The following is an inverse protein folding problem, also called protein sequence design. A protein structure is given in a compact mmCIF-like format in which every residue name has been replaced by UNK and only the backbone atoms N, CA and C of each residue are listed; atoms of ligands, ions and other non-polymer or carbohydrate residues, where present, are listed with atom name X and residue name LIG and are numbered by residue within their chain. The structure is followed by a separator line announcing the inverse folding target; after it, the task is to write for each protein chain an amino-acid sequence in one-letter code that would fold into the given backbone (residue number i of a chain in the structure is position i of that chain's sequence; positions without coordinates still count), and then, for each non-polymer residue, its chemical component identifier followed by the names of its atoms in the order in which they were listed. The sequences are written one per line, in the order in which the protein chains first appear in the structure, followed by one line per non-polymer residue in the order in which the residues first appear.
data_IF_047247561128
#
_entry.id   IF_047247561128
#
_cell.length_a   1.000
_cell.length_b   1.000
_cell.length_c   1.000
_cell.angle_alpha   90.00
_cell.angle_beta   90.00
_cell.angle_gamma   90.00
#
_symmetry.space_group_name_H-M   'P 1'
#
loop_
_entity.id
_entity.type
_entity.pdbx_description
1 polymer ?
#
# COMPACT_ATOMS: atom_id res chain seq x y z
N UNK A 1 3.71 32.78 -8.82
CA UNK A 1 3.49 31.58 -9.63
C UNK A 1 3.74 30.16 -8.67
N UNK A 2 2.10 30.09 -8.69
CA UNK A 2 2.24 28.57 -7.21
C UNK A 2 2.20 27.40 -8.57
N UNK A 3 3.59 27.06 -8.13
CA UNK A 3 3.47 25.20 -8.89
C UNK A 3 2.70 24.37 -8.50
N UNK A 4 1.14 23.97 -8.62
CA UNK A 4 1.19 22.59 -8.39
C UNK A 4 1.95 21.67 -8.77
N UNK A 5 2.14 21.18 -7.73
CA UNK A 5 3.34 19.44 -7.84
C UNK A 5 1.92 19.10 -7.60
N UNK A 6 1.35 18.42 -9.15
CA UNK A 6 0.43 17.16 -9.38
C UNK A 6 1.32 16.03 -8.99
N UNK A 7 1.39 15.64 -7.57
CA UNK A 7 1.91 14.26 -7.42
C UNK A 7 0.61 13.05 -8.39
N UNK A 8 1.61 13.26 -10.01
CA UNK A 8 0.73 11.85 -10.25
C UNK A 8 1.01 10.65 -9.80
N UNK A 9 0.00 10.34 -8.36
CA UNK A 9 -0.13 8.97 -8.08
C UNK A 9 0.00 7.86 -9.33
N UNK A 10 1.09 7.43 -9.67
CA UNK A 10 1.26 6.38 -10.44
C UNK A 10 0.45 5.02 -9.93
N UNK A 11 -1.14 5.68 -9.91
CA UNK A 11 -2.17 4.34 -9.98
C UNK A 11 -2.07 3.82 -11.57
N UNK A 12 -1.24 2.52 -11.38
CA UNK A 12 -1.66 2.03 -12.75
C UNK A 12 -2.95 2.25 -13.37
N UNK A 13 -3.20 3.17 -14.04
CA UNK A 13 -4.42 2.85 -14.73
C UNK A 13 -4.22 2.27 -15.52
N UNK A 14 -5.29 0.81 -15.61
CA UNK A 14 -5.31 -0.45 -16.06
C UNK A 14 -6.37 0.52 -17.49
N UNK A 15 -6.40 0.59 -18.32
CA UNK A 15 -7.19 0.75 -19.34
C UNK A 15 -8.09 0.06 -19.47
N UNK A 16 -9.40 -0.09 -18.97
CA UNK A 16 -10.47 -0.59 -18.96
C UNK A 16 -11.67 -0.19 -19.90
N UNK A 17 -12.41 -1.38 -20.57
CA UNK A 17 -13.64 -0.26 -21.68
C UNK A 17 -14.35 -1.60 -21.12
N UNK A 18 -16.18 -0.88 -21.10
CA UNK A 18 -16.91 -1.46 -21.11
C UNK A 18 -17.65 -2.45 -22.61
N UNK A 19 -18.02 -3.77 -22.11
CA UNK A 19 -18.39 -4.22 -23.20
C UNK A 19 -19.82 -4.75 -23.11
N UNK A 20 -20.85 -3.86 -23.88
CA UNK A 20 -22.15 -4.32 -24.01
C UNK A 20 -22.98 -6.20 -24.85
N UNK A 21 -23.25 -6.23 -24.15
CA UNK A 21 -23.86 -7.89 -24.63
C UNK A 21 -25.49 -8.23 -23.42
N UNK A 22 -26.20 -9.36 -24.51
CA UNK A 22 -27.77 -9.32 -23.86
C UNK A 22 -27.31 -10.15 -23.05
N UNK A 23 -27.21 -10.09 -21.10
CA UNK A 23 -27.08 -10.72 -20.11
C UNK A 23 -27.97 -10.51 -19.14
N UNK A 24 -28.40 -11.34 -17.80
CA UNK A 24 -28.78 -11.36 -16.83
C UNK A 24 -27.82 -11.64 -15.75
N UNK A 25 -27.20 -10.85 -14.92
CA UNK A 25 -26.59 -11.07 -13.42
C UNK A 25 -27.01 -12.79 -12.89
N UNK A 26 -26.36 -13.03 -11.83
CA UNK A 26 -27.12 -13.95 -10.98
C UNK A 26 -25.76 -14.08 -10.00
N UNK A 27 -26.13 -13.89 -8.68
CA UNK A 27 -27.56 -13.09 -8.29
C UNK A 27 -27.75 -11.60 -9.12
N UNK A 28 -28.66 -11.32 -9.14
CA UNK A 28 -29.43 -10.16 -9.61
C UNK A 28 -29.90 -9.19 -8.05
N UNK A 29 -30.02 -9.80 -7.11
CA UNK A 29 -30.55 -9.71 -5.68
C UNK A 29 -29.52 -8.77 -5.34
N UNK A 30 -28.30 -8.95 -5.68
CA UNK A 30 -27.02 -8.09 -4.64
C UNK A 30 -26.62 -7.19 -5.81
N UNK A 31 -27.33 -6.22 -6.73
CA UNK A 31 -27.13 -4.97 -7.38
C UNK A 31 -27.49 -4.04 -6.40
N UNK A 32 -26.36 -2.71 -6.90
CA UNK A 32 -26.44 -1.29 -6.18
C UNK A 32 -27.36 -0.80 -6.94
N UNK A 33 -27.76 -0.18 -6.78
CA UNK A 33 -28.49 1.30 -7.85
C UNK A 33 -28.14 2.68 -7.53
N UNK A 34 -27.63 3.29 -8.68
CA UNK A 34 -27.46 4.53 -8.84
C UNK A 34 -28.90 5.27 -9.39
N UNK A 35 -29.46 5.86 -8.61
CA UNK A 35 -30.96 6.58 -9.20
C UNK A 35 -30.77 7.68 -10.10
N UNK A 36 -29.44 8.46 -10.20
CA UNK A 36 -28.84 9.38 -10.93
C UNK A 36 -28.08 9.18 -12.36
N UNK A 37 -28.05 7.83 -12.44
CA UNK A 37 -27.60 7.31 -14.02
C UNK A 37 -29.18 6.53 -14.75
N UNK A 38 -29.89 7.89 -15.32
CA UNK A 38 -31.60 7.41 -15.65
C UNK A 38 -31.27 7.07 -16.76
N UNK A 39 -30.41 6.63 -17.63
CA UNK A 39 -30.22 6.79 -19.02
C UNK A 39 -29.18 5.10 -18.67
N UNK A 40 -29.46 4.14 -19.86
CA UNK A 40 -28.38 3.28 -19.99
C UNK A 40 -26.90 3.73 -20.50
N UNK A 41 -26.75 4.69 -20.82
CA UNK A 41 -25.42 5.06 -21.46
C UNK A 41 -24.58 5.87 -20.03
N UNK A 42 -25.77 6.64 -19.06
CA UNK A 42 -25.04 6.74 -17.37
C UNK A 42 -24.78 5.97 -17.15
N UNK A 43 -25.47 4.22 -17.10
CA UNK A 43 -25.23 3.62 -16.30
C UNK A 43 -23.92 2.92 -16.57
N UNK A 44 -23.68 2.86 -17.95
CA UNK A 44 -22.24 2.26 -18.50
C UNK A 44 -21.37 3.17 -18.07
N UNK A 45 -21.49 4.34 -18.27
CA UNK A 45 -20.72 5.51 -18.24
C UNK A 45 -20.35 5.59 -16.61
N UNK A 46 -21.46 5.56 -15.64
CA UNK A 46 -20.69 5.50 -14.33
C UNK A 46 -20.33 4.11 -13.82
N UNK A 47 -20.20 2.58 -13.85
CA UNK A 47 -19.82 1.67 -13.60
C UNK A 47 -18.47 1.79 -14.46
N UNK A 48 -17.75 2.38 -15.71
CA UNK A 48 -16.76 2.68 -16.08
C UNK A 48 -15.98 3.87 -15.41
N UNK A 49 -16.40 4.62 -14.40
CA UNK A 49 -16.10 5.58 -13.35
C UNK A 49 -15.64 5.13 -12.23
N UNK A 50 -16.68 4.20 -11.81
CA UNK A 50 -16.64 4.00 -10.13
C UNK A 50 -15.83 2.72 -10.45
N UNK A 51 -14.65 2.95 -8.86
CA UNK A 51 -14.13 2.10 -9.39
C UNK A 51 -13.89 0.73 -8.88
N UNK A 52 -15.09 0.35 -7.81
CA UNK A 52 -15.55 -0.88 -7.37
C UNK A 52 -16.84 -1.37 -8.42
N UNK A 53 -17.01 -1.15 -9.58
CA UNK A 53 -18.27 -1.69 -10.47
C UNK A 53 -17.02 -2.42 -11.55
N UNK A 54 -17.85 -3.84 -11.96
CA UNK A 54 -17.75 -4.88 -12.55
C UNK A 54 -18.60 -4.68 -13.64
N UNK A 55 -20.19 -4.36 -13.09
CA UNK A 55 -20.75 -4.73 -14.35
C UNK A 55 -21.86 -4.23 -14.36
N UNK A 56 -22.02 -2.62 -15.21
CA UNK A 56 -23.52 -2.24 -15.12
C UNK A 56 -24.96 -3.48 -16.11
N UNK A 57 -25.73 -2.99 -15.38
CA UNK A 57 -27.32 -4.01 -15.67
C UNK A 57 -28.68 -2.73 -15.53
N UNK A 58 -28.89 -3.25 -17.18
CA UNK A 58 -30.52 -2.14 -17.68
C UNK A 58 -30.97 -3.22 -16.86
N UNK A 59 -31.92 -2.85 -15.60
CA UNK A 59 -32.55 -3.80 -15.03
C UNK A 59 -34.15 -2.69 -15.44
N UNK A 60 -35.13 -3.25 -16.82
CA UNK A 60 -36.08 -2.71 -17.14
C UNK A 60 -35.69 -0.85 -16.81
N UNK A 61 -34.90 -0.52 -16.92
CA UNK A 61 -34.85 1.07 -17.49
C UNK A 61 -33.78 1.21 -16.21
N UNK A 62 -33.15 0.57 -15.07
CA UNK A 62 -33.01 0.88 -13.77
C UNK A 62 -31.38 0.99 -14.09
N UNK A 63 -30.71 1.75 -13.59
CA UNK A 63 -29.37 1.29 -13.85
C UNK A 63 -29.06 0.64 -12.30
N UNK A 64 -28.79 -0.21 -12.43
CA UNK A 64 -28.27 -1.38 -11.81
C UNK A 64 -26.45 -1.58 -11.71
N UNK A 65 -25.57 -2.08 -10.61
CA UNK A 65 -24.41 -2.65 -11.29
C UNK A 65 -24.06 -3.15 -9.75
N UNK A 66 -23.03 -3.92 -9.96
CA UNK A 66 -22.44 -4.97 -9.37
C UNK A 66 -21.01 -4.77 -9.09
N UNK A 67 -20.43 -4.93 -8.01
CA UNK A 67 -19.20 -4.92 -7.33
C UNK A 67 -18.58 -6.75 -7.58
N UNK A 68 -17.68 -6.65 -7.45
CA UNK A 68 -16.67 -8.05 -7.34
C UNK A 68 -17.23 -9.40 -6.41
N UNK A 69 -17.47 -8.90 -5.01
CA UNK A 69 -18.54 -9.56 -3.73
C UNK A 69 -19.87 -10.04 -3.92
N UNK A 70 -20.25 -9.25 -5.45
CA UNK A 70 -21.73 -8.85 -5.41
C UNK A 70 -21.92 -9.85 -6.89
N UNK A 71 -21.38 -10.01 -7.74
CA UNK A 71 -22.01 -10.98 -8.83
C UNK A 71 -20.34 -12.03 -9.05
N UNK A 72 -21.37 -13.38 -9.18
CA UNK A 72 -20.29 -14.49 -9.66
C UNK A 72 -20.60 -15.27 -11.26
N UNK A 73 -22.15 -15.28 -11.92
CA UNK A 73 -22.34 -15.68 -12.82
C UNK A 73 -23.22 -14.36 -13.87
N UNK A 74 -22.96 -14.48 -15.37
CA UNK A 74 -23.76 -13.87 -15.70
C UNK A 74 -24.60 -14.98 -16.92
N UNK A 75 -26.10 -14.82 -16.94
CA UNK A 75 -26.24 -15.97 -18.06
C UNK A 75 -26.58 -14.61 -19.78
N UNK A 76 -26.32 -15.55 -20.43
CA UNK A 76 -26.79 -15.10 -21.80
C UNK A 76 -27.89 -15.04 -22.06
N UNK A 77 -28.84 -13.95 -22.54
CA UNK A 77 -30.27 -13.78 -22.72
C UNK A 77 -29.84 -13.45 -24.70
N UNK A 78 -31.06 -13.60 -24.84
CA UNK A 78 -31.49 -13.18 -26.16
C UNK A 78 -32.08 -11.67 -26.51
N UNK A 79 -31.80 -11.32 -27.61
CA UNK A 79 -32.14 -9.79 -27.50
C UNK A 79 -33.49 -9.44 -27.16
N UNK A 80 -34.57 -10.22 -27.27
CA UNK A 80 -35.96 -10.05 -27.25
C UNK A 80 -36.14 -10.03 -26.13
N UNK A 81 -35.32 -10.76 -24.93
CA UNK A 81 -35.07 -10.47 -23.43
C UNK A 81 -35.08 -9.34 -23.03
N UNK A 82 -34.96 -8.11 -24.03
CA UNK A 82 -34.25 -6.33 -23.46
C UNK A 82 -33.27 -6.41 -22.38
N UNK A 83 -32.60 -7.58 -21.52
CA UNK A 83 -32.06 -7.81 -20.56
C UNK A 83 -30.57 -7.42 -21.08
N UNK A 84 -30.27 -5.89 -21.04
CA UNK A 84 -28.25 -5.92 -21.44
C UNK A 84 -27.46 -5.72 -20.21
N UNK A 85 -26.23 -6.24 -20.38
CA UNK A 85 -25.19 -5.86 -18.85
C UNK A 85 -23.91 -5.09 -19.80
N UNK A 86 -23.10 -4.72 -19.28
CA UNK A 86 -21.73 -3.99 -19.61
C UNK A 86 -20.90 -4.82 -18.83
N UNK A 87 -20.04 -5.45 -18.92
CA UNK A 87 -18.84 -5.48 -18.61
C UNK A 87 -17.43 -4.70 -18.17
N UNK A 88 -16.69 -4.55 -17.41
CA UNK A 88 -15.60 -4.14 -16.78
C UNK A 88 -14.70 -4.89 -17.35
N UNK A 89 -13.76 -4.95 -18.74
CA UNK A 89 -12.78 -5.19 -18.54
C UNK A 89 -11.62 -4.65 -19.14
N UNK A 90 -10.06 -5.19 -19.38
CA UNK A 90 -9.42 -4.77 -19.65
C UNK A 90 -9.05 -4.43 -20.81
N UNK A 91 -8.55 -2.86 -21.04
CA UNK A 91 -8.56 -2.86 -22.88
C UNK A 91 -7.40 -3.60 -23.64
N UNK A 92 -8.06 -4.04 -24.25
CA UNK A 92 -7.22 -5.03 -25.36
C UNK A 92 -6.42 -3.89 -26.32
N UNK A 93 -5.15 -4.17 -26.10
CA UNK A 93 -3.93 -3.34 -26.40
C UNK A 93 -4.41 -2.39 -28.29
N UNK A 94 -5.17 -2.91 -28.81
CA UNK A 94 -6.05 -2.84 -30.07
C UNK A 94 -6.63 -1.12 -29.96
N UNK A 95 -6.06 -0.47 -30.83
CA UNK A 95 -7.28 0.62 -31.25
C UNK A 95 -8.38 0.10 -32.00
N UNK A 96 -8.76 -0.82 -31.74
CA UNK A 96 -10.03 -1.65 -32.32
C UNK A 96 -10.75 -2.51 -31.58
N UNK A 97 -11.91 -2.25 -32.03
CA UNK A 97 -13.23 -3.53 -30.67
C UNK A 97 -12.77 -4.79 -31.10
N UNK A 98 -12.23 -5.56 -29.86
CA UNK A 98 -12.06 -7.25 -30.30
C UNK A 98 -13.46 -7.52 -31.40
N UNK A 99 -13.65 -8.50 -31.90
CA UNK A 99 -14.23 -9.30 -32.95
C UNK A 99 -13.83 -10.43 -32.34
N UNK A 100 -15.21 -11.46 -32.29
CA UNK A 100 -15.36 -12.78 -31.97
C UNK A 100 -16.66 -13.00 -31.79
N UNK A 101 -17.45 -14.66 -31.03
CA UNK A 101 -18.14 -15.07 -30.47
C UNK A 101 -18.32 -14.66 -29.37
N UNK A 102 -19.23 -15.05 -28.19
CA UNK A 102 -19.49 -14.51 -26.97
C UNK A 102 -18.46 -13.69 -26.62
N UNK A 103 -19.20 -12.30 -26.27
CA UNK A 103 -17.76 -10.93 -25.76
C UNK A 103 -18.57 -10.87 -24.35
N UNK A 104 -18.10 -10.62 -23.47
CA UNK A 104 -16.59 -9.59 -23.05
C UNK A 104 -15.35 -10.90 -23.50
N UNK A 105 -15.76 -12.08 -23.86
CA UNK A 105 -14.83 -13.19 -24.14
C UNK A 105 -14.45 -13.86 -25.66
N UNK A 106 -14.16 -13.20 -26.30
CA UNK A 106 -13.98 -13.28 -27.78
C UNK A 106 -13.72 -14.47 -27.77
N UNK A 107 -14.14 -15.01 -28.89
CA UNK A 107 -13.89 -16.72 -29.40
C UNK A 107 -13.69 -17.55 -28.31
N UNK A 108 -14.04 -17.91 -26.80
CA UNK A 108 -14.01 -18.39 -25.84
C UNK A 108 -12.30 -18.34 -25.11
N UNK A 109 -11.52 -17.19 -25.48
CA UNK A 109 -10.73 -16.56 -24.73
C UNK A 109 -11.24 -16.00 -23.64
N UNK A 110 -10.32 -16.01 -22.42
CA UNK A 110 -11.04 -15.52 -21.04
C UNK A 110 -10.26 -14.27 -20.87
N UNK A 111 -11.37 -13.46 -20.65
CA UNK A 111 -11.47 -11.97 -20.22
C UNK A 111 -11.01 -11.62 -18.91
N UNK A 112 -10.36 -10.29 -18.69
CA UNK A 112 -9.15 -10.27 -17.61
C UNK A 112 -10.11 -8.88 -17.44
N UNK A 113 -9.71 -8.42 -15.69
CA UNK A 113 -9.60 -7.38 -15.28
C UNK A 113 -9.15 -6.66 -13.93
N UNK A 114 -8.51 -5.74 -13.83
CA UNK A 114 -8.15 -5.28 -12.34
C UNK A 114 -8.75 -4.44 -11.92
N UNK A 115 -9.43 -4.27 -10.28
CA UNK A 115 -9.85 -3.20 -9.77
C UNK A 115 -8.72 -2.81 -8.81
N UNK A 116 -8.53 -1.15 -8.79
CA UNK A 116 -8.04 -1.14 -7.63
C UNK A 116 -8.41 -0.27 -6.45
N UNK A 117 -8.71 -1.20 -5.80
CA UNK A 117 -9.99 -0.57 -4.64
C UNK A 117 -9.38 0.19 -3.50
N UNK A 118 -9.11 1.43 -3.51
CA UNK A 118 -8.60 1.92 -2.32
C UNK A 118 -9.23 1.86 -0.40
N UNK A 119 -8.08 1.14 0.17
CA UNK A 119 -8.41 0.60 1.22
C UNK A 119 -8.24 1.53 2.13
N UNK A 120 -8.38 1.73 3.57
CA UNK A 120 -8.37 2.49 4.33
C UNK A 120 -6.50 3.01 4.49
N UNK A 121 -6.67 3.90 5.51
CA UNK A 121 -5.53 4.22 5.73
C UNK A 121 -4.23 4.32 4.26
N UNK A 122 -5.05 4.49 3.06
CA UNK A 122 -4.01 4.93 2.28
C UNK A 122 -3.01 3.08 1.65
N UNK A 123 -3.77 1.82 2.56
CA UNK A 123 -3.73 0.38 2.27
C UNK A 123 -4.67 -0.20 0.92
N UNK A 124 -4.16 0.00 -0.71
CA UNK A 124 -5.25 -0.64 -1.44
C UNK A 124 -5.31 -1.98 -1.28
N UNK A 125 -6.77 -2.39 -2.23
CA UNK A 125 -6.17 -3.84 -2.80
C UNK A 125 -6.75 -4.14 -4.37
N UNK A 126 -5.70 -4.89 -4.26
CA UNK A 126 -5.84 -5.75 -5.56
C UNK A 126 -6.98 -6.72 -6.12
N UNK A 127 -7.91 -6.41 -7.05
CA UNK A 127 -8.47 -7.70 -7.17
C UNK A 127 -8.52 -7.88 -8.67
N UNK A 128 -7.75 -9.28 -8.82
CA UNK A 128 -7.53 -9.27 -10.34
C UNK A 128 -8.66 -10.42 -10.95
N UNK A 129 -9.57 -10.36 -12.01
CA UNK A 129 -10.35 -11.13 -12.35
C UNK A 129 -10.55 -11.59 -13.75
N UNK A 130 -11.10 -12.87 -13.68
CA UNK A 130 -11.15 -13.88 -14.64
C UNK A 130 -12.74 -13.57 -15.48
N UNK A 131 -13.25 -13.81 -16.46
CA UNK A 131 -14.53 -14.22 -17.24
C UNK A 131 -14.41 -15.03 -18.07
N UNK A 132 -15.04 -15.75 -17.55
CA UNK A 132 -15.24 -17.28 -18.47
C UNK A 132 -16.19 -17.69 -19.29
N UNK A 133 -16.31 -18.10 -20.69
CA UNK A 133 -17.71 -18.48 -20.97
C UNK A 133 -18.21 -20.30 -20.76
N UNK A 134 -18.90 -20.55 -20.93
CA UNK A 134 -19.28 -22.02 -20.73
C UNK A 134 -21.01 -22.24 -20.77
N UNK A 135 -21.04 -22.81 -21.49
CA UNK A 135 -22.51 -23.51 -22.39
C UNK A 135 -23.46 -21.98 -21.85
N UNK A 136 -23.61 -20.78 -22.16
CA UNK A 136 -24.36 -19.91 -22.15
C UNK A 136 -24.16 -19.20 -20.80
N UNK A 137 -23.02 -19.08 -19.95
CA UNK A 137 -23.02 -18.36 -18.95
C UNK A 137 -21.78 -17.44 -18.70
N UNK A 138 -21.75 -16.68 -18.22
CA UNK A 138 -19.74 -15.60 -18.39
C UNK A 138 -19.86 -16.03 -16.61
N UNK A 139 -18.79 -16.90 -16.36
CA UNK A 139 -18.52 -17.48 -14.72
C UNK A 139 -17.57 -16.28 -14.13
N UNK A 140 -17.69 -15.37 -13.77
CA UNK A 140 -16.17 -15.00 -13.12
C UNK A 140 -15.39 -15.99 -11.59
N UNK A 141 -13.75 -15.80 -11.80
CA UNK A 141 -12.86 -15.99 -10.81
C UNK A 141 -12.08 -14.64 -10.20
N UNK A 142 -12.08 -14.85 -9.01
CA UNK A 142 -11.38 -13.34 -8.44
C UNK A 142 -10.11 -14.10 -7.54
N UNK A 143 -8.88 -13.22 -7.76
CA UNK A 143 -8.06 -13.44 -7.01
C UNK A 143 -7.53 -11.86 -6.14
N UNK A 144 -7.33 -11.78 -4.86
CA UNK A 144 -7.64 -10.51 -4.07
C UNK A 144 -6.39 -10.30 -3.26
N UNK A 145 -5.97 -9.07 -3.52
CA UNK A 145 -4.36 -9.20 -2.81
C UNK A 145 -4.26 -7.46 -1.96
N UNK A 146 -4.28 -8.09 -1.09
CA UNK A 146 -3.63 -6.29 0.07
C UNK A 146 -2.46 -6.01 -1.04
N UNK A 147 -1.79 -4.23 -0.70
CA UNK A 147 -1.08 -3.90 -1.16
C UNK A 147 0.18 -3.89 0.28
N UNK A 148 -0.53 -4.31 1.52
CA UNK A 148 0.48 -4.06 2.95
C UNK A 148 0.02 -5.09 3.49
N UNK A 149 0.46 -5.57 4.58
CA UNK A 149 0.23 -6.69 5.44
C UNK A 149 -1.30 -6.56 6.29
N UNK A 150 -1.30 -5.12 6.90
CA UNK A 150 -2.36 -4.90 7.66
C UNK A 150 -2.62 -3.34 7.06
N UNK A 151 -3.30 -3.15 7.86
CA UNK A 151 -4.24 -1.68 7.59
C UNK A 151 -3.37 -0.34 8.62
N UNK A 152 -2.58 -1.10 9.82
CA UNK A 152 -1.87 -0.21 10.37
C UNK A 152 -0.44 -0.28 9.44
N UNK A 153 -0.35 -0.55 8.08
CA UNK A 153 1.12 -0.49 7.04
C UNK A 153 0.29 0.89 6.39
N UNK A 154 1.10 2.09 5.79
CA UNK A 154 0.82 2.60 4.79
C UNK A 154 1.90 2.72 3.51
N UNK A 155 1.00 2.53 2.69
CA UNK A 155 1.81 1.92 1.12
C UNK A 155 2.34 3.53 1.26
N UNK A 156 3.60 3.41 0.49
CA UNK A 156 4.59 4.43 0.37
C UNK A 156 5.29 4.15 -1.14
N UNK A 157 5.29 5.25 -2.00
CA UNK A 157 6.31 4.81 -3.06
C UNK A 157 7.65 5.24 -2.66
N UNK A 158 8.56 4.76 -3.53
CA UNK A 158 10.18 4.43 -3.24
C UNK A 158 10.52 4.47 -5.29
N UNK A 159 11.38 4.81 -5.19
CA UNK A 159 12.06 4.98 -6.98
C UNK A 159 11.61 3.81 -8.00
N UNK A 160 11.76 2.78 -7.71
CA UNK A 160 11.68 1.55 -8.26
C UNK A 160 10.58 0.84 -7.56
N UNK A 161 10.33 0.87 -6.38
CA UNK A 161 9.13 -0.29 -5.40
C UNK A 161 8.54 0.44 -4.84
N UNK A 162 7.24 -0.27 -4.63
CA UNK A 162 5.98 0.13 -3.69
C UNK A 162 6.65 -0.38 -2.20
N UNK A 163 6.11 0.09 -1.08
CA UNK A 163 6.75 0.15 0.34
C UNK A 163 5.80 -0.16 1.15
N UNK A 164 5.71 -0.63 1.79
CA UNK A 164 4.71 -0.61 3.60
C UNK A 164 5.32 -0.22 4.61
N UNK A 165 4.79 0.64 5.07
CA UNK A 165 5.68 1.11 6.41
C UNK A 165 4.42 0.96 7.41
N UNK A 166 5.29 0.61 8.68
CA UNK A 166 4.35 0.84 10.18
C UNK A 166 5.81 1.41 11.02
N UNK A 167 4.42 2.02 12.25
CA UNK A 167 5.47 2.15 13.20
C UNK A 167 4.69 1.28 14.57
N UNK A 168 5.49 0.45 14.79
CA UNK A 168 5.57 -0.62 15.95
C UNK A 168 5.90 0.03 17.21
N UNK A 169 4.83 0.15 18.72
CA UNK A 169 4.98 0.87 19.73
C UNK A 169 5.32 -0.61 20.71
N UNK A 170 6.42 -0.31 21.85
CA UNK A 170 6.54 -0.93 22.95
C UNK A 170 4.97 -1.19 23.51
N UNK A 171 4.33 -2.50 23.69
CA UNK A 171 3.20 -3.07 24.17
C UNK A 171 3.50 -3.37 25.97
N UNK A 172 5.07 -3.56 26.23
CA UNK A 172 5.40 -3.37 28.20
C UNK A 172 4.77 -2.62 29.01
N UNK A 173 4.68 -2.84 29.84
CA UNK A 173 3.66 -1.70 30.83
C UNK A 173 4.93 -1.80 32.39
N UNK A 174 5.65 -1.13 32.50
CA UNK A 174 6.29 -0.04 32.32
C UNK A 174 6.95 0.05 30.87
N UNK A 175 6.95 0.34 29.88
CA UNK A 175 7.45 1.00 28.07
C UNK A 175 8.95 0.50 28.79
N UNK A 176 9.32 -0.18 27.69
CA UNK A 176 10.49 -0.96 27.90
C UNK A 176 11.04 -0.56 26.48
N UNK A 177 12.75 0.13 26.68
CA UNK A 177 12.96 0.67 25.62
C UNK A 177 13.30 -0.42 24.13
N UNK A 178 13.45 -0.06 22.89
CA UNK A 178 14.10 -1.71 21.95
C UNK A 178 15.28 -1.59 22.24
N UNK A 179 16.12 -2.67 22.21
CA UNK A 179 17.36 -3.02 21.43
C UNK A 179 17.08 -2.63 20.06
N UNK A 180 18.58 -2.53 19.88
CA UNK A 180 18.88 -2.73 17.87
C UNK A 180 18.14 -4.23 17.53
N UNK A 181 18.42 -5.41 18.23
CA UNK A 181 18.39 -6.64 17.81
C UNK A 181 16.58 -7.05 18.38
N UNK A 182 16.20 -6.73 19.31
CA UNK A 182 14.85 -6.51 19.49
C UNK A 182 13.87 -5.71 18.43
N UNK A 183 14.29 -4.72 17.97
CA UNK A 183 13.36 -4.19 16.78
C UNK A 183 13.78 -4.55 15.36
N UNK A 184 14.43 -5.25 15.54
CA UNK A 184 14.93 -6.28 13.79
C UNK A 184 13.89 -6.94 14.16
N UNK A 185 13.90 -8.32 15.37
CA UNK A 185 12.73 -9.58 15.93
C UNK A 185 11.37 -8.64 15.53
N UNK A 186 11.09 -7.83 16.29
CA UNK A 186 9.53 -7.59 16.15
C UNK A 186 9.25 -6.93 14.34
N UNK A 187 10.57 -6.39 13.52
CA UNK A 187 9.67 -6.46 12.30
C UNK A 187 9.55 -7.25 11.23
N UNK A 188 10.64 -8.67 11.32
CA UNK A 188 10.64 -9.71 11.35
C UNK A 188 9.67 -10.81 11.72
N UNK A 189 8.74 -10.49 12.81
CA UNK A 189 7.53 -10.93 13.28
C UNK A 189 6.42 -10.58 12.57
N UNK A 190 6.52 -9.23 11.95
CA UNK A 190 5.69 -8.48 10.92
C UNK A 190 5.38 -9.19 9.59
N UNK A 191 4.90 -10.23 9.25
CA UNK A 191 4.76 -10.91 7.84
C UNK A 191 6.07 -10.33 6.84
N UNK A 192 7.30 -11.28 7.69
CA UNK A 192 8.50 -10.64 7.10
C UNK A 192 8.84 -9.03 7.05
N UNK A 193 8.40 -8.52 7.45
CA UNK A 193 9.11 -7.22 7.25
C UNK A 193 10.42 -7.09 8.06
N UNK A 194 11.07 -5.77 7.29
CA UNK A 194 12.58 -5.57 7.91
C UNK A 194 12.47 -4.65 8.81
N UNK A 195 13.53 -4.26 9.92
CA UNK A 195 14.00 -2.81 10.50
C UNK A 195 14.30 -1.89 9.15
N UNK A 196 13.56 -0.99 9.13
CA UNK A 196 13.87 0.01 7.95
C UNK A 196 13.72 1.39 8.05
N UNK A 197 14.12 2.42 7.24
CA UNK A 197 14.42 3.87 7.13
C UNK A 197 13.79 4.83 5.90
N UNK A 198 13.52 5.63 6.30
CA UNK A 198 13.49 6.65 4.67
C UNK A 198 14.16 6.95 3.56
N UNK A 199 13.70 6.59 2.45
CA UNK A 199 14.63 6.87 0.94
C UNK A 199 14.40 7.26 0.35
N UNK A 200 13.29 8.70 0.14
CA UNK A 200 12.77 9.83 0.30
C UNK A 200 12.20 11.08 1.26
N UNK A 201 12.14 11.88 0.83
CA UNK A 201 11.75 12.94 1.53
C UNK A 201 10.08 13.15 2.44
N UNK A 202 9.49 11.93 1.05
CA UNK A 202 7.81 11.92 1.13
C UNK A 202 7.65 10.37 2.53
N UNK A 203 8.54 9.60 2.55
CA UNK A 203 8.81 8.33 3.62
C UNK A 203 9.23 9.32 4.71
N UNK A 204 9.84 10.29 5.09
CA UNK A 204 10.50 10.68 6.38
C UNK A 204 9.45 12.08 6.55
N UNK A 205 8.61 12.90 5.86
CA UNK A 205 7.39 13.11 6.47
C UNK A 205 6.57 12.50 6.91
N UNK A 206 5.77 11.55 6.15
CA UNK A 206 5.03 10.32 6.80
C UNK A 206 5.65 9.81 8.22
N UNK A 207 6.99 9.43 8.64
CA UNK A 207 7.25 8.88 9.73
C UNK A 207 7.85 10.29 10.37
N UNK A 208 7.69 11.41 10.06
CA UNK A 208 7.60 12.21 11.16
C UNK A 208 5.77 12.68 11.46
N UNK A 209 5.15 12.68 10.56
CA UNK A 209 3.56 12.74 10.78
C UNK A 209 3.27 11.42 12.03
N UNK A 210 3.42 10.28 12.02
CA UNK A 210 3.23 8.83 12.17
C UNK A 210 3.81 9.37 14.20
N UNK A 211 5.09 9.71 14.00
CA UNK A 211 5.44 10.11 15.43
C UNK A 211 4.76 10.99 16.09
N UNK A 212 4.36 12.13 15.24
CA UNK A 212 3.49 13.42 15.72
C UNK A 212 2.04 12.62 16.39
N UNK A 213 1.57 11.85 15.59
CA UNK A 213 0.16 11.49 15.84
C UNK A 213 0.56 10.78 17.71
N UNK A 214 1.51 9.67 17.46
CA UNK A 214 1.47 9.35 18.68
C UNK A 214 1.76 9.98 19.83
N UNK A 215 2.56 10.69 19.86
CA UNK A 215 2.40 12.24 20.96
C UNK A 215 1.68 12.20 21.05
N UNK A 216 0.54 13.25 19.98
CA UNK A 216 -0.90 13.73 20.39
C UNK A 216 -1.53 12.81 21.27
N UNK A 217 -1.71 11.61 20.78
CA UNK A 217 -2.40 10.66 21.02
C UNK A 217 -2.05 9.74 22.46
N UNK A 218 -0.91 10.58 23.09
CA UNK A 218 0.23 10.09 24.63
C UNK A 218 0.05 8.42 24.28
N UNK A 219 0.45 7.73 22.88
CA UNK A 219 0.17 6.56 22.57
C UNK A 219 1.70 5.96 23.31
N UNK A 220 2.77 6.81 23.98
CA UNK A 220 3.88 6.51 24.17
C UNK A 220 4.20 7.59 25.60
N UNK A 221 4.58 7.08 26.69
CA UNK A 221 5.24 7.54 27.85
C UNK A 221 6.39 8.73 27.64
N UNK A 222 5.91 9.70 28.10
CA UNK A 222 6.96 10.96 27.61
C UNK A 222 6.69 12.00 26.73
N UNK A 223 6.84 13.36 26.79
CA UNK A 223 6.36 14.11 25.69
C UNK A 223 8.15 14.09 25.11
N UNK A 224 8.85 13.00 24.94
CA UNK A 224 10.11 12.56 24.29
C UNK A 224 10.33 11.31 23.91
N UNK A 225 10.48 10.71 22.97
CA UNK A 225 10.79 8.75 23.21
C UNK A 225 11.04 8.91 20.92
N UNK A 226 12.14 7.76 21.27
CA UNK A 226 13.11 7.55 20.08
C UNK A 226 11.91 6.65 19.00
N UNK A 227 11.83 6.94 17.75
CA UNK A 227 12.47 5.63 16.84
C UNK A 227 13.20 4.49 16.26
N UNK A 228 13.73 3.43 16.59
CA UNK A 228 14.55 2.74 16.01
C UNK A 228 14.20 2.92 14.49
N UNK A 229 15.65 3.23 13.92
CA UNK A 229 16.04 3.13 12.59
C UNK A 229 16.80 2.31 11.90
N UNK A 230 16.18 1.33 10.67
CA UNK A 230 17.98 0.52 10.23
C UNK A 230 19.39 1.37 10.01
N UNK A 231 19.94 0.59 10.27
CA UNK A 231 21.32 0.97 10.93
C UNK A 231 21.73 0.70 11.93
N UNK A 232 23.15 -0.50 11.84
CA UNK A 232 23.98 -0.29 13.11
C UNK A 232 25.68 -0.02 12.25
N UNK A 233 26.44 0.61 12.84
CA UNK A 233 27.83 0.61 12.36
C UNK A 233 28.44 -0.34 12.11
N UNK A 234 29.52 -0.17 11.32
CA UNK A 234 29.85 -1.28 11.28
C UNK A 234 30.87 -1.30 12.06
N UNK A 235 31.48 -2.57 12.33
CA UNK A 235 32.96 -2.99 13.45
C UNK A 235 34.30 -1.98 12.90
N UNK A 236 34.37 -1.90 11.28
CA UNK A 236 35.58 -0.98 11.22
C UNK A 236 35.29 0.95 11.88
N UNK A 237 34.21 1.12 11.15
CA UNK A 237 33.17 2.41 11.95
C UNK A 237 33.17 2.65 12.88
N UNK A 238 33.46 2.34 13.68
CA UNK A 238 32.73 1.92 15.54
C UNK A 238 34.24 2.35 16.15
N UNK A 239 35.74 2.33 15.72
CA UNK A 239 36.78 2.58 16.17
C UNK A 239 37.07 3.92 15.23
N UNK A 240 36.48 4.07 14.30
CA UNK A 240 36.90 5.81 13.54
C UNK A 240 35.81 6.09 12.72
N UNK A 241 34.61 6.49 13.89
CA UNK A 241 32.93 7.15 13.17
C UNK A 241 33.28 7.85 12.30
N UNK A 242 34.07 9.34 12.39
CA UNK A 242 34.42 10.37 12.14
C UNK A 242 34.87 10.31 10.71
N UNK A 243 35.42 9.37 10.25
CA UNK A 243 36.15 9.02 8.98
C UNK A 243 35.10 9.43 7.60
N UNK A 244 35.59 9.95 6.30
CA UNK A 244 34.52 10.03 5.30
C UNK A 244 33.54 9.01 5.18
N UNK A 245 33.64 8.12 4.91
CA UNK A 245 33.19 6.66 4.17
C UNK A 245 32.84 6.21 5.40
N UNK A 246 32.49 6.46 6.79
CA UNK A 246 31.85 6.10 8.29
C UNK A 246 30.47 7.03 8.33
N UNK A 247 30.67 7.85 7.53
CA UNK A 247 29.53 9.04 8.02
C UNK A 247 28.85 8.95 7.00
N UNK A 248 29.51 7.94 5.82
CA UNK A 248 27.86 7.51 4.78
C UNK A 248 27.54 6.03 5.04
N UNK A 249 26.53 5.81 4.04
CA UNK A 249 25.39 4.45 4.06
C UNK A 249 26.77 2.85 4.15
N UNK A 250 28.19 3.58 3.99
CA UNK A 250 29.79 2.46 3.82
C UNK A 250 29.19 1.86 5.19
N UNK A 251 29.98 3.07 5.98
CA UNK A 251 29.49 3.09 7.47
C UNK A 251 28.78 2.27 8.12
N UNK A 252 27.28 1.61 8.05
CA UNK A 252 26.44 1.00 8.50
C UNK A 252 25.88 -0.46 7.97
N UNK A 253 25.32 -1.50 8.62
CA UNK A 253 24.83 -2.46 8.04
C UNK A 253 23.71 -1.68 7.83
N UNK A 254 22.81 -2.03 7.07
CA UNK A 254 20.88 -2.32 6.84
C UNK A 254 20.61 -3.51 6.39
N UNK A 255 19.83 -4.09 7.60
CA UNK A 255 18.43 -4.64 6.79
C UNK A 255 17.48 -4.37 5.26
N UNK A 256 17.15 -3.12 5.00
CA UNK A 256 16.77 -2.59 4.05
C UNK A 256 17.51 -2.11 3.22
N UNK A 257 17.34 -3.28 2.09
CA UNK A 257 18.62 -2.82 0.80
C UNK A 257 18.54 -1.58 0.34
N UNK A 258 17.60 -0.26 0.23
CA UNK A 258 17.48 0.63 -0.40
C UNK A 258 17.63 1.40 0.72
N UNK A 259 17.88 1.59 2.48
CA UNK A 259 18.06 2.51 2.78
C UNK A 259 19.13 3.76 2.44
N UNK A 260 18.91 5.04 2.90
CA UNK A 260 19.35 6.11 2.55
C UNK A 260 19.66 6.88 3.85
N UNK A 261 20.26 8.04 3.78
CA UNK A 261 21.24 9.21 4.78
C UNK A 261 20.83 10.09 4.46
N UNK A 262 20.54 10.72 3.29
CA UNK A 262 20.33 11.51 2.59
C UNK A 262 19.19 12.57 2.87
N UNK A 263 18.16 11.99 3.65
CA UNK A 263 16.76 12.66 3.99
C UNK A 263 16.40 12.54 5.55
N UNK A 264 17.99 12.53 6.10
CA UNK A 264 18.31 12.69 7.84
C UNK A 264 18.62 13.72 8.01
N UNK A 265 17.47 14.91 8.75
CA UNK A 265 17.96 16.23 9.50
C UNK A 265 18.74 15.50 10.67
N UNK A 266 19.90 15.54 10.74
CA UNK A 266 20.93 15.03 11.79
C UNK A 266 20.98 15.74 12.96
N UNK A 267 21.22 15.45 14.27
CA UNK A 267 21.34 15.86 15.49
C UNK A 267 22.54 16.66 15.44
N UNK A 268 23.63 15.94 15.43
CA UNK A 268 24.90 16.29 14.81
C UNK A 268 25.52 15.44 13.37
N UNK A 269 25.88 14.69 13.19
CA UNK A 269 25.63 13.88 12.08
C UNK A 269 26.32 12.44 12.30
N UNK A 270 26.10 11.87 11.39
CA UNK A 270 26.01 10.17 10.93
C UNK A 270 27.53 9.67 11.62
N UNK A 271 28.31 10.52 12.24
CA UNK A 271 29.52 10.17 12.80
C UNK A 271 29.32 10.32 14.22
N UNK A 272 28.30 10.91 14.70
CA UNK A 272 28.33 10.87 16.40
C UNK A 272 28.35 9.78 17.04
N UNK A 273 28.87 9.50 18.24
CA UNK A 273 28.90 9.17 19.23
C UNK A 273 29.25 9.41 20.42
N UNK A 274 28.21 9.46 21.51
CA UNK A 274 27.99 10.40 22.69
C UNK A 274 29.23 9.29 23.19
N UNK A 275 29.46 7.87 23.72
CA UNK A 275 29.56 6.90 24.38
C UNK A 275 29.97 5.34 23.39
N UNK A 276 31.08 5.22 24.19
CA UNK A 276 31.64 3.54 23.70
C UNK A 276 29.98 2.78 23.72
N UNK A 277 29.53 2.08 22.19
CA UNK A 277 28.65 1.39 21.78
C UNK A 277 27.39 2.23 21.31
N UNK A 278 27.20 3.87 21.12
CA UNK A 278 26.37 4.39 20.61
C UNK A 278 26.44 4.10 19.12
N UNK A 279 26.36 3.32 18.63
CA UNK A 279 26.16 2.85 17.24
C UNK A 279 25.03 2.19 16.54
N UNK A 280 24.00 2.47 16.84
CA UNK A 280 22.34 2.46 16.36
C UNK A 280 21.83 3.69 16.24
N UNK A 281 21.26 3.99 14.75
CA UNK A 281 20.29 4.80 14.64
C UNK A 281 18.82 5.10 14.47
N UNK A 282 18.70 6.28 15.24
CA UNK A 282 16.98 6.65 15.91
C UNK A 282 16.37 7.70 15.68
N UNK A 283 15.34 8.05 15.26
CA UNK A 283 14.98 9.12 15.21
C UNK A 283 14.52 9.97 16.38
N UNK A 284 14.54 10.92 16.85
CA UNK A 284 14.04 11.72 17.66
C UNK A 284 13.19 12.62 17.94
N UNK A 285 12.08 12.15 18.59
CA UNK A 285 10.74 12.66 18.03
C UNK A 285 10.06 13.85 20.18
N UNK A 286 10.02 14.85 19.95
CA UNK A 286 9.96 15.50 21.08
C UNK A 286 8.80 15.95 20.98
N UNK A 287 7.69 16.76 21.94
CA UNK A 287 6.75 17.30 21.81
C UNK A 287 7.31 18.90 21.14
N UNK A 288 6.77 19.41 20.32
CA UNK A 288 7.14 21.13 19.80
C UNK A 288 8.66 21.14 19.01
N UNK A 289 9.30 19.93 18.97
CA UNK A 289 10.56 20.31 18.40
C UNK A 289 10.78 19.60 17.22
N UNK A 290 11.98 19.68 16.12
CA UNK A 290 12.12 19.36 15.03
C UNK A 290 12.81 17.83 15.34
N UNK A 291 12.15 16.99 14.73
CA UNK A 291 12.54 15.67 14.81
C UNK A 291 13.54 15.26 14.34
N UNK A 292 15.20 14.76 15.03
CA UNK A 292 16.24 14.88 14.49
C UNK A 292 16.61 13.21 14.52
N UNK A 293 17.64 13.11 13.34
CA UNK A 293 18.22 11.57 13.40
C UNK A 293 19.73 11.38 14.56
N UNK A 294 19.78 10.68 14.98
CA UNK A 294 21.11 10.39 16.37
C UNK A 294 21.54 9.23 16.04
N UNK A 295 23.13 8.99 16.91
CA UNK A 295 23.13 7.77 17.25
C UNK A 295 23.46 7.24 18.33
N UNK A 296 22.66 6.31 18.69
CA UNK A 296 22.42 6.23 20.52
C UNK A 296 22.81 4.10 20.10
N UNK A 297 23.01 4.16 21.87
CA UNK A 297 23.44 2.66 22.19
C UNK A 297 22.78 1.61 21.55
N UNK A 298 22.82 0.89 21.04
CA UNK A 298 22.20 -0.58 20.16
C UNK A 298 21.57 -1.13 21.52
N UNK A 299 21.71 -1.02 22.79
CA UNK A 299 21.15 -1.83 24.03
C UNK A 299 19.56 -0.94 23.92
N UNK A 300 19.01 -1.59 25.00
CA UNK A 300 17.68 -0.85 25.78
C UNK A 300 17.89 0.35 26.45
N UNK A 301 19.35 0.19 27.02
CA UNK A 301 20.00 1.09 27.92
C UNK A 301 20.38 2.50 26.66
N UNK A 302 19.46 3.37 27.01
CA UNK A 302 19.74 4.68 26.69
C UNK A 302 19.36 5.79 27.01
N UNK A 303 20.09 7.64 26.61
CA UNK A 303 19.75 8.29 27.31
C UNK A 303 18.04 9.10 27.09
N UNK A 304 17.73 8.23 25.65
CA UNK A 304 16.77 8.71 24.86
C UNK A 304 16.04 7.46 24.67
N UNK A 305 14.82 6.90 25.81
CA UNK A 305 14.42 5.71 25.38
C UNK A 305 13.77 5.03 23.73
N UNK A 306 14.28 4.45 23.04
CA UNK A 306 13.43 3.65 21.92
C UNK A 306 12.18 2.98 22.27
N UNK A 307 10.68 3.82 22.30
CA UNK A 307 9.92 3.35 22.65
C UNK A 307 8.89 2.18 20.97
N UNK A 308 9.37 2.96 19.89
CA UNK A 308 8.96 2.96 18.77
C UNK A 308 10.31 1.66 18.20
N UNK A 309 9.51 1.10 16.88
CA UNK A 309 10.30 0.62 16.05
C UNK A 309 9.90 0.80 14.41
N UNK A 310 10.96 1.00 13.72
CA UNK A 310 10.14 1.44 12.61
C UNK A 310 10.04 0.04 11.42
N UNK A 311 8.57 -0.39 11.09
CA UNK A 311 9.24 -2.13 10.00
C UNK A 311 8.40 -1.34 8.47
N UNK A 312 9.65 -2.33 7.87
CA UNK A 312 8.79 -2.10 6.15
C UNK A 312 8.87 -3.71 5.88
N UNK A 313 8.19 -3.38 4.54
CA UNK A 313 8.45 -4.51 3.54
C UNK A 313 7.84 -4.38 2.40
N UNK A 314 8.57 -4.80 1.44
CA UNK A 314 7.81 -4.93 -0.26
C UNK A 314 6.48 -4.72 -0.63
N UNK A 315 5.55 -3.98 -1.20
CA UNK A 315 4.01 -3.50 -1.05
C UNK A 315 3.80 -5.17 -2.29
N UNK A 316 2.62 -5.49 -2.14
CA UNK A 316 2.30 -6.68 -3.02
C UNK A 316 2.94 -8.51 -2.64
N UNK A 317 3.85 -8.07 -1.92
CA UNK A 317 4.80 -9.19 -2.06
C UNK A 317 5.36 -9.49 -0.67
N UNK A 318 4.50 -9.94 0.22
CA UNK A 318 4.48 -9.63 2.06
C UNK A 318 4.85 -11.69 2.14
N UNK A 319 4.79 -12.10 3.25
CA UNK A 319 4.76 -13.15 3.55
C UNK A 319 3.01 -13.55 4.76
N UNK A 320 2.10 -13.98 3.69
CA UNK A 320 1.07 -14.34 4.40
C UNK A 320 1.19 -15.82 5.37
N UNK A 321 1.16 -15.06 6.35
CA UNK A 321 1.39 -16.56 7.27
C UNK A 321 2.51 -17.43 8.21
N UNK A 322 2.33 -17.56 9.14
CA UNK A 322 2.88 -18.51 10.09
C UNK A 322 1.19 -19.32 10.64
#
# INVERSE_FOLDING_TARGET
MKFLLFLASLLLVVDSVMVVVNGKPDPSSKANQNPNATTWEKCVKYCSEEVTCLLAYDNEGKCEWFQHENITKVKQTTVLEEEKVAFKVNNFSTSSCPSGLNPPTFDNQDAHGVLLIPGEYDNPNRVNYTIKYTAGTWEFSYFEQYACPTDFFVLLQRENIQWCMSVEVSTDRPFTSFSYDAAVTTCDNQNGSVLTGATNAAEMEKIKTMLSNLLSWRAVPNESFALRLDGKRTSACQATPKTASCMTEQGFTFMDPNAQLDYYTWATNAGARTSSGDDCLVLKAELDKPMVVDVQSCTSYTQFPAYTVLCGVEAWNYRTGK
#
